data_IF_053165345541
#
_entry.id   IF_053165345541
#
_cell.length_a   1.000
_cell.length_b   1.000
_cell.length_c   1.000
_cell.angle_alpha   90.00
_cell.angle_beta   90.00
_cell.angle_gamma   90.00
#
_symmetry.space_group_name_H-M   'P 1'
#
loop_
_entity.id
_entity.type
_entity.pdbx_description
1 polymer ?
#
# COMPACT_ATOMS: atom_id res chain seq x y z
N UNK A 1 11.19 25.44 -0.40
CA UNK A 1 10.22 24.12 -0.33
C UNK A 1 10.97 23.49 0.83
N UNK A 2 11.73 23.37 2.36
CA UNK A 2 11.67 22.92 3.18
C UNK A 2 10.43 22.53 4.41
N UNK A 3 9.69 24.35 4.29
CA UNK A 3 8.79 24.68 5.41
C UNK A 3 7.40 24.86 5.00
N UNK A 4 7.08 24.39 3.88
CA UNK A 4 6.20 23.88 3.90
C UNK A 4 5.28 22.91 4.23
N UNK A 5 6.10 22.01 3.89
CA UNK A 5 5.32 20.54 4.59
C UNK A 5 5.17 20.51 6.10
N UNK A 6 6.26 20.84 7.13
CA UNK A 6 5.23 21.16 8.16
C UNK A 6 4.35 22.33 9.11
N UNK A 7 4.35 22.97 7.97
CA UNK A 7 3.11 24.01 8.19
C UNK A 7 1.77 23.74 7.85
N UNK A 8 1.80 22.89 6.42
CA UNK A 8 0.70 22.41 6.19
C UNK A 8 -0.09 21.42 6.60
N UNK A 9 1.07 21.04 7.71
CA UNK A 9 0.52 19.51 8.31
C UNK A 9 -0.26 20.04 9.88
N UNK A 10 0.42 21.04 10.00
CA UNK A 10 -0.43 21.32 11.62
C UNK A 10 -1.24 22.05 11.54
N UNK A 11 -1.58 23.01 10.03
CA UNK A 11 -2.72 23.96 9.43
C UNK A 11 -3.95 22.43 9.62
N UNK A 12 -3.58 21.32 8.73
CA UNK A 12 -4.57 20.13 8.34
C UNK A 12 -5.03 20.22 9.47
N UNK A 13 -4.38 19.53 10.37
CA UNK A 13 -4.48 19.02 11.66
C UNK A 13 -5.45 19.71 12.84
N UNK A 14 -5.57 21.21 12.56
CA UNK A 14 -6.63 21.71 13.28
C UNK A 14 -7.79 22.30 12.10
N UNK A 15 -7.75 22.22 10.90
CA UNK A 15 -8.84 22.56 10.25
C UNK A 15 -9.78 21.48 9.28
N UNK A 16 -8.87 19.87 9.87
CA UNK A 16 -9.71 19.19 8.78
C UNK A 16 -11.64 18.47 9.43
N UNK A 17 -11.20 18.90 10.90
CA UNK A 17 -12.11 18.36 12.24
C UNK A 17 -13.56 19.22 10.82
N UNK A 18 -13.02 20.77 10.53
CA UNK A 18 -14.31 21.70 10.68
C UNK A 18 -14.35 21.37 8.86
N UNK A 19 -13.48 21.06 7.74
CA UNK A 19 -13.68 20.70 6.63
C UNK A 19 -14.85 19.72 6.81
N UNK A 20 -14.32 18.78 7.75
CA UNK A 20 -15.22 17.33 7.63
C UNK A 20 -16.71 17.62 7.89
N UNK A 21 -17.15 18.46 9.17
CA UNK A 21 -18.37 18.97 8.69
C UNK A 21 -19.19 19.68 7.96
N UNK A 22 -17.77 20.39 7.38
CA UNK A 22 -18.60 21.34 5.74
C UNK A 22 -19.36 20.06 5.17
N UNK A 23 -18.54 19.27 4.65
CA UNK A 23 -18.64 17.94 4.13
C UNK A 23 -19.87 17.59 4.10
N UNK A 24 -20.08 16.82 5.55
CA UNK A 24 -20.98 16.06 5.76
C UNK A 24 -22.65 17.04 5.64
N UNK A 25 -22.54 18.06 5.69
CA UNK A 25 -23.93 18.90 5.89
C UNK A 25 -24.12 19.52 4.14
N UNK A 26 -22.95 19.04 3.32
CA UNK A 26 -23.46 19.81 2.26
C UNK A 26 -23.28 18.41 0.74
N UNK A 27 -22.54 17.58 1.25
CA UNK A 27 -22.63 16.68 -0.10
C UNK A 27 -23.23 15.14 0.35
N UNK A 28 -23.37 14.85 1.61
CA UNK A 28 -24.18 13.77 2.64
C UNK A 28 -24.91 14.12 3.48
N UNK A 29 -26.21 14.96 3.62
CA UNK A 29 -27.39 15.26 4.39
C UNK A 29 -27.98 14.47 4.66
N UNK A 30 -28.49 13.25 4.16
CA UNK A 30 -29.05 11.91 4.53
C UNK A 30 -28.18 10.76 5.28
N UNK A 31 -26.89 11.03 5.71
CA UNK A 31 -26.04 10.49 6.61
C UNK A 31 -25.69 10.58 7.84
N UNK A 32 -25.73 9.41 8.87
CA UNK A 32 -25.73 9.78 10.65
C UNK A 32 -24.28 10.72 10.51
N UNK A 33 -23.97 11.37 10.98
CA UNK A 33 -23.34 12.14 11.53
C UNK A 33 -22.16 12.09 12.16
N UNK A 34 -20.80 11.85 11.47
CA UNK A 34 -19.75 11.41 12.62
C UNK A 34 -19.18 11.82 13.48
N UNK A 35 -18.71 10.64 14.59
CA UNK A 35 -18.23 11.38 16.01
C UNK A 35 -17.26 11.83 15.75
N UNK A 36 -16.83 13.15 16.16
CA UNK A 36 -15.35 14.01 16.58
C UNK A 36 -14.41 13.18 17.22
N UNK A 37 -13.08 13.12 16.49
CA UNK A 37 -12.26 12.00 17.31
C UNK A 37 -11.74 12.84 18.14
N UNK A 38 -11.16 11.47 19.41
CA UNK A 38 -10.62 12.06 20.66
C UNK A 38 -8.94 12.27 20.48
N UNK A 39 -8.57 13.74 20.95
CA UNK A 39 -7.06 14.61 20.52
C UNK A 39 -6.26 13.58 20.68
N UNK A 40 -6.11 12.62 21.69
CA UNK A 40 -5.25 11.69 22.05
C UNK A 40 -4.73 10.95 20.60
N UNK A 41 -5.89 10.39 20.25
CA UNK A 41 -5.76 9.75 18.78
C UNK A 41 -5.42 10.60 17.40
N UNK A 42 -5.62 11.22 17.61
CA UNK A 42 -5.29 12.28 16.34
C UNK A 42 -3.88 12.75 16.80
N UNK A 43 -3.33 12.72 17.46
CA UNK A 43 -1.86 12.83 18.54
C UNK A 43 -0.71 11.62 17.56
N UNK A 44 -1.88 10.73 17.90
CA UNK A 44 -0.94 9.36 17.32
C UNK A 44 -0.81 9.18 16.30
N UNK A 45 -1.83 9.38 15.18
CA UNK A 45 -2.17 9.60 14.05
C UNK A 45 -1.36 10.47 13.09
N UNK A 46 -0.62 11.31 14.05
CA UNK A 46 0.14 12.58 13.59
C UNK A 46 1.68 12.09 13.77
N UNK A 47 1.85 11.14 15.12
CA UNK A 47 3.24 10.99 15.47
C UNK A 47 3.19 9.99 13.93
N UNK A 48 2.39 8.83 13.58
CA UNK A 48 2.77 7.63 12.81
C UNK A 48 2.94 8.67 11.19
N UNK A 49 2.08 9.57 11.36
CA UNK A 49 2.57 10.44 9.71
C UNK A 49 3.71 11.21 9.88
N UNK A 50 4.28 11.23 10.55
CA UNK A 50 5.10 12.14 10.78
C UNK A 50 6.25 11.04 10.72
N UNK A 51 6.59 9.88 10.96
CA UNK A 51 7.45 8.51 11.08
C UNK A 51 7.04 7.96 9.47
N UNK A 52 6.15 8.33 8.96
CA UNK A 52 6.25 7.98 7.56
C UNK A 52 7.12 8.62 7.03
N UNK A 53 6.59 10.43 6.96
CA UNK A 53 7.08 11.29 5.91
C UNK A 53 8.79 11.49 6.27
N UNK A 54 9.39 11.26 7.90
CA UNK A 54 11.05 10.99 8.25
C UNK A 54 11.63 9.56 7.42
N UNK A 55 10.45 8.80 7.37
CA UNK A 55 10.98 7.46 6.34
C UNK A 55 11.39 7.68 4.94
N UNK A 56 10.25 8.20 4.58
CA UNK A 56 10.38 8.80 3.20
C UNK A 56 11.18 9.79 2.51
N UNK A 57 11.73 10.57 3.61
CA UNK A 57 13.18 11.41 3.44
C UNK A 57 14.10 10.66 3.39
N UNK A 58 14.16 9.98 4.04
CA UNK A 58 16.03 9.02 4.56
C UNK A 58 15.65 8.00 3.26
N UNK A 59 14.88 7.25 2.71
CA UNK A 59 14.65 6.64 1.44
C UNK A 59 15.00 7.80 0.40
N UNK A 60 14.51 9.15 0.14
CA UNK A 60 15.34 9.67 -0.84
C UNK A 60 16.75 10.32 -0.65
N UNK A 61 16.97 10.64 0.74
CA UNK A 61 18.45 10.78 0.66
C UNK A 61 19.45 9.55 0.64
N UNK A 62 19.22 8.50 0.32
CA UNK A 62 19.70 7.47 0.34
C UNK A 62 20.01 6.90 -1.57
N UNK A 63 18.51 7.49 -2.20
CA UNK A 63 18.74 7.50 -3.46
C UNK A 63 19.93 8.13 -4.18
N UNK A 64 20.20 9.84 -3.06
CA UNK A 64 21.03 10.21 -4.14
C UNK A 64 22.58 9.94 -4.47
N UNK A 65 22.84 8.69 -4.00
CA UNK A 65 24.61 8.30 -3.77
C UNK A 65 24.91 7.24 -4.85
N UNK A 66 24.18 6.67 -5.98
CA UNK A 66 24.60 5.46 -6.64
C UNK A 66 23.58 5.71 -7.79
N UNK A 67 23.70 6.45 -9.19
CA UNK A 67 23.11 6.58 -10.09
C UNK A 67 22.70 5.20 -10.89
N UNK A 68 21.20 4.33 -11.46
CA UNK A 68 21.23 4.01 -12.02
C UNK A 68 20.72 2.73 -11.35
N UNK A 69 22.27 1.47 -10.54
CA UNK A 69 21.94 0.86 -9.90
C UNK A 69 20.94 0.43 -9.11
N UNK A 70 20.88 1.51 -8.15
CA UNK A 70 19.83 1.60 -6.90
C UNK A 70 18.25 1.44 -7.62
N UNK A 71 18.23 1.89 -8.54
CA UNK A 71 16.63 1.80 -9.26
C UNK A 71 16.45 0.77 -9.40
N UNK A 72 17.37 -0.42 -10.43
CA UNK A 72 17.15 -1.74 -10.50
C UNK A 72 17.30 -2.55 -9.58
N UNK A 73 17.92 -2.61 -8.62
CA UNK A 73 17.69 -2.99 -7.36
C UNK A 73 17.18 -2.78 -6.68
N UNK A 74 16.43 -1.47 -6.47
CA UNK A 74 14.95 -1.27 -5.45
C UNK A 74 13.84 -1.71 -6.00
N UNK A 75 13.64 -2.39 -7.54
CA UNK A 75 12.25 -2.68 -7.83
C UNK A 75 12.46 -3.73 -8.38
N UNK A 76 13.54 -4.71 -8.34
CA UNK A 76 14.03 -6.15 -8.41
C UNK A 76 13.54 -6.43 -6.96
N UNK A 77 13.99 -6.05 -5.72
CA UNK A 77 14.28 -6.24 -4.89
C UNK A 77 12.94 -6.31 -3.97
N UNK A 78 12.02 -4.75 -4.33
CA UNK A 78 11.21 -4.54 -3.47
C UNK A 78 9.91 -5.46 -3.82
N UNK A 79 9.99 -5.54 -5.73
CA UNK A 79 8.99 -6.38 -6.57
C UNK A 79 8.81 -8.07 -6.36
N UNK A 80 10.39 -8.61 -5.92
CA UNK A 80 10.10 -10.01 -5.39
C UNK A 80 9.49 -10.09 -3.80
N UNK A 81 9.89 -9.06 -2.82
CA UNK A 81 9.60 -9.57 -1.50
C UNK A 81 8.06 -9.19 -1.79
N UNK A 82 7.52 -8.08 -2.05
CA UNK A 82 6.35 -7.75 -2.04
C UNK A 82 5.35 -8.76 -2.57
N UNK A 83 5.96 -8.92 -4.21
CA UNK A 83 5.63 -9.93 -5.11
C UNK A 83 5.22 -11.36 -4.15
N UNK A 84 5.98 -11.87 -3.28
CA UNK A 84 5.97 -12.96 -2.72
C UNK A 84 4.95 -12.98 -1.38
N UNK A 85 5.34 -11.93 -0.72
CA UNK A 85 4.82 -11.81 0.67
C UNK A 85 3.41 -11.45 0.60
N UNK A 86 3.04 -10.54 0.03
CA UNK A 86 1.74 -10.07 0.13
C UNK A 86 0.55 -11.43 -1.23
N UNK A 87 1.25 -11.95 -1.92
CA UNK A 87 0.88 -13.04 -2.64
C UNK A 87 0.37 -14.43 -1.32
N UNK A 88 1.42 -14.51 -0.92
CA UNK A 88 1.10 -15.44 0.61
C UNK A 88 0.25 -15.24 1.41
N UNK A 89 0.18 -13.69 1.36
CA UNK A 89 -1.10 -13.43 2.89
C UNK A 89 -2.58 -13.48 1.63
N UNK A 90 -2.28 -13.03 0.42
CA UNK A 90 -4.04 -13.22 -0.15
C UNK A 90 -4.42 -14.59 -0.25
N UNK A 91 -3.32 -15.35 -0.81
CA UNK A 91 -3.92 -17.30 -1.15
C UNK A 91 -4.00 -18.27 0.45
N UNK A 92 -3.45 -17.72 1.94
CA UNK A 92 -3.62 -18.38 2.95
C UNK A 92 -4.81 -17.89 3.55
N UNK A 93 -5.70 -16.71 3.06
CA UNK A 93 -7.12 -16.75 3.24
C UNK A 93 -7.91 -17.53 2.82
N UNK A 94 -7.20 -18.79 1.56
CA UNK A 94 -8.17 -19.76 0.75
C UNK A 94 -7.50 -21.12 0.86
N UNK A 95 -6.10 -21.47 1.30
CA UNK A 95 -6.17 -22.44 1.12
C UNK A 95 -4.46 -22.63 2.11
N UNK A 96 -4.22 -23.91 2.37
CA UNK A 96 -3.40 -24.23 3.40
C UNK A 96 -2.01 -23.51 3.22
N UNK A 97 -0.70 -23.21 3.92
CA UNK A 97 0.69 -22.27 4.19
C UNK A 97 1.53 -23.20 2.83
N UNK A 98 1.39 -24.55 2.90
CA UNK A 98 2.33 -24.99 1.68
C UNK A 98 1.62 -24.89 0.44
N UNK A 99 0.59 -25.43 0.12
CA UNK A 99 -0.22 -24.85 -0.85
C UNK A 99 0.04 -23.46 -1.49
N UNK A 100 -0.15 -22.58 -0.50
CA UNK A 100 -0.01 -21.40 -1.15
C UNK A 100 1.15 -21.00 -1.21
N UNK A 101 2.30 -21.34 -0.62
CA UNK A 101 3.73 -21.57 -1.43
C UNK A 101 3.82 -22.04 -2.86
N UNK A 102 3.49 -22.95 -2.77
CA UNK A 102 3.57 -24.29 -4.17
C UNK A 102 2.74 -23.39 -5.17
N UNK A 103 2.05 -23.03 -4.87
CA UNK A 103 0.93 -21.85 -6.43
C UNK A 103 1.91 -20.57 -6.38
N UNK A 104 2.48 -20.34 -5.57
CA UNK A 104 3.59 -18.99 -5.71
C UNK A 104 4.80 -19.65 -6.75
N UNK A 105 5.11 -20.21 -6.04
CA UNK A 105 6.38 -21.07 -7.13
C UNK A 105 5.92 -21.36 -8.95
N UNK A 106 4.59 -22.19 -8.63
CA UNK A 106 4.26 -22.64 -9.97
C UNK A 106 4.10 -20.98 -11.12
N UNK A 107 3.27 -19.90 -10.47
CA UNK A 107 3.47 -18.59 -10.63
C UNK A 107 4.15 -17.61 -10.32
N UNK A 108 5.40 -18.25 -10.30
CA UNK A 108 6.43 -17.02 -9.41
C UNK A 108 7.08 -15.80 -10.52
N UNK A 109 6.59 -15.99 -11.56
CA UNK A 109 6.84 -14.82 -12.96
C UNK A 109 5.44 -13.77 -12.95
N UNK A 110 4.30 -14.33 -12.90
CA UNK A 110 3.18 -13.57 -12.78
C UNK A 110 3.28 -13.04 -11.59
N UNK A 111 3.62 -13.80 -10.39
CA UNK A 111 3.97 -12.70 -9.20
C UNK A 111 4.77 -11.87 -8.48
N UNK A 112 6.02 -11.91 -9.52
CA UNK A 112 6.75 -11.38 -9.29
C UNK A 112 6.65 -9.94 -10.28
N UNK A 113 5.90 -10.15 -11.40
CA UNK A 113 5.43 -8.87 -12.08
C UNK A 113 4.41 -8.18 -11.24
N UNK A 114 3.54 -8.78 -10.85
CA UNK A 114 2.83 -8.28 -10.16
C UNK A 114 3.06 -6.93 -8.88
N UNK A 115 4.29 -7.85 -8.18
CA UNK A 115 5.17 -7.09 -6.73
C UNK A 115 5.98 -5.95 -7.60
N UNK A 116 6.43 -6.16 -9.06
CA UNK A 116 7.03 -5.12 -9.18
C UNK A 116 5.85 -4.09 -9.61
N UNK A 117 4.73 -4.11 -9.88
CA UNK A 117 3.66 -3.23 -9.84
C UNK A 117 3.29 -2.17 -8.85
N UNK A 118 3.63 -3.00 -8.11
CA UNK A 118 3.55 -2.48 -6.32
C UNK A 118 4.84 -2.05 -6.34
N UNK A 119 5.93 -1.79 -6.47
CA UNK A 119 7.20 -1.45 -6.33
C UNK A 119 7.32 -0.16 -6.92
N UNK A 120 6.63 0.30 -8.10
CA UNK A 120 6.62 1.31 -8.68
C UNK A 120 5.77 1.87 -8.10
N UNK A 121 4.07 1.75 -7.29
CA UNK A 121 3.48 2.59 -6.69
C UNK A 121 4.48 3.13 -5.46
N UNK A 122 5.15 2.13 -4.15
CA UNK A 122 5.80 2.42 -3.62
C UNK A 122 6.87 3.50 -3.61
N UNK A 123 7.01 3.50 -5.41
CA UNK A 123 8.25 4.13 -5.38
C UNK A 123 7.91 5.67 -5.59
N UNK A 124 6.71 6.26 -6.09
CA UNK A 124 5.87 7.61 -5.57
C UNK A 124 5.62 7.93 -4.16
N UNK A 125 5.87 9.09 -3.46
CA UNK A 125 6.15 9.39 -2.76
C UNK A 125 4.59 9.18 -2.04
N UNK A 126 3.61 10.22 -2.60
CA UNK A 126 1.91 10.16 -1.98
C UNK A 126 1.40 9.07 -1.92
N UNK A 127 1.88 7.89 -2.95
CA UNK A 127 1.24 6.81 -3.13
C UNK A 127 1.64 5.70 -2.36
N UNK A 128 3.16 6.14 -1.73
CA UNK A 128 3.13 4.98 -1.10
C UNK A 128 2.90 4.88 0.28
N UNK A 129 1.66 5.94 0.81
CA UNK A 129 0.64 5.62 2.12
C UNK A 129 -0.20 4.84 1.67
N UNK A 130 -0.70 4.49 0.20
CA UNK A 130 -1.38 3.09 -0.32
C UNK A 130 -1.16 1.80 -0.71
N UNK A 131 0.34 2.09 -0.82
CA UNK A 131 0.68 0.72 -1.38
C UNK A 131 0.28 -0.34 -0.45
N UNK A 132 0.23 -0.43 0.84
CA UNK A 132 -0.30 -1.22 1.47
C UNK A 132 -1.80 -2.14 0.81
N UNK A 133 -2.64 -1.46 0.85
CA UNK A 133 -4.13 -1.48 0.41
C UNK A 133 -3.68 -1.27 -1.03
N UNK A 134 -3.50 -0.90 -2.22
CA UNK A 134 -2.77 -1.30 -3.39
C UNK A 134 -2.53 -2.82 -3.07
N UNK A 135 -1.69 -2.94 -2.54
CA UNK A 135 -0.93 -4.58 -2.82
C UNK A 135 -2.09 -5.59 -1.89
N UNK A 136 -2.87 -5.61 -1.42
CA UNK A 136 -3.48 -6.26 -0.95
C UNK A 136 -4.33 -6.36 -1.74
N UNK A 137 -5.06 -5.02 -2.59
CA UNK A 137 -6.35 -5.56 -3.88
C UNK A 137 -5.69 -6.24 -4.91
N UNK A 138 -4.42 -5.79 -5.42
CA UNK A 138 -3.45 -6.40 -6.40
C UNK A 138 -3.78 -8.19 -6.23
N UNK A 139 -3.19 -8.19 -5.30
CA UNK A 139 -3.22 -9.88 -5.07
C UNK A 139 -3.90 -10.70 -4.28
N UNK A 140 -5.19 -10.10 -4.18
CA UNK A 140 -6.08 -10.43 -3.96
C UNK A 140 -6.82 -11.33 -5.38
N UNK A 141 -6.84 -9.88 -6.30
CA UNK A 141 -7.35 -9.98 -7.29
C UNK A 141 -6.88 -11.04 -8.27
N UNK A 142 -5.28 -11.11 -8.01
CA UNK A 142 -4.57 -12.31 -8.54
C UNK A 142 -4.38 -13.83 -8.31
N UNK A 143 -4.59 -13.88 -7.27
CA UNK A 143 -4.55 -14.88 -6.63
C UNK A 143 -6.17 -15.75 -7.02
N UNK A 144 -7.09 -15.01 -6.87
CA UNK A 144 -8.69 -14.94 -7.84
C UNK A 144 -8.09 -15.47 -9.16
N UNK A 145 -7.23 -14.43 -10.02
CA UNK A 145 -7.41 -15.04 -11.66
C UNK A 145 -6.44 -16.35 -11.29
N UNK A 146 -5.69 -16.93 -10.88
CA UNK A 146 -4.81 -17.96 -10.66
C UNK A 146 -5.70 -19.42 -10.34
N UNK A 147 -6.11 -18.90 -9.23
CA UNK A 147 -7.60 -20.08 -8.74
C UNK A 147 -8.46 -20.37 -9.67
N UNK A 148 -8.88 -19.78 -10.56
CA UNK A 148 -9.93 -19.88 -11.67
C UNK A 148 -9.30 -20.78 -13.12
N UNK A 149 -7.95 -20.17 -13.32
CA UNK A 149 -6.81 -20.76 -14.42
C UNK A 149 -6.72 -22.48 -13.78
N UNK A 150 -6.79 -22.41 -12.86
CA UNK A 150 -6.15 -23.98 -12.08
C UNK A 150 -7.67 -24.64 -12.61
N UNK A 151 -9.06 -24.34 -11.69
CA UNK A 151 -10.01 -24.74 -11.97
C UNK A 151 -10.01 -25.20 -13.27
N UNK A 152 -10.11 -24.52 -14.21
CA UNK A 152 -10.22 -24.77 -15.39
C UNK A 152 -9.45 -25.52 -16.25
N UNK A 153 -7.99 -25.66 -15.21
CA UNK A 153 -6.86 -26.79 -16.07
C UNK A 153 -6.95 -27.93 -15.81
N UNK A 154 -7.88 -28.37 -14.83
CA UNK A 154 -8.18 -29.50 -14.14
C UNK A 154 -9.26 -30.30 -14.68
N UNK A 155 -10.46 -29.58 -15.06
CA UNK A 155 -11.35 -29.82 -16.03
C UNK A 155 -11.18 -30.04 -17.18
N UNK A 156 -9.77 -30.03 -17.56
CA UNK A 156 -9.63 -30.56 -19.18
C UNK A 156 -8.85 -31.64 -18.97
N UNK A 157 -7.97 -32.26 -17.84
CA UNK A 157 -7.41 -33.12 -17.63
C UNK A 157 -8.48 -34.86 -17.15
#
# INVERSE_FOLDING_TARGET
ALLIAPVTAVVAGLFLDDIAEVVERTDYPGDPTGRAMPALRSLVLSARFLGVVILGNIVALLLLLVPGVNIAAFFIVNGYLLGREFFEFAAMRFRGEEEARALRRHYAGTVFLAGLLIAAFLAVPLLNLLTPLFAAAVMVHLHKAISVREVARSSRR
#
